data_IF_047803602509
#
_entry.id   IF_047803602509
#
_cell.length_a   1.000
_cell.length_b   1.000
_cell.length_c   1.000
_cell.angle_alpha   90.00
_cell.angle_beta   90.00
_cell.angle_gamma   90.00
#
_symmetry.space_group_name_H-M   'P 1'
#
loop_
_entity.id
_entity.type
_entity.pdbx_description
1 polymer ?
#
# COMPACT_ATOMS: atom_id res chain seq x y z
N UNK A 1 -3.79 -5.82 23.30
CA UNK A 1 -4.57 -5.54 22.55
C UNK A 1 -4.39 -4.29 22.50
N UNK A 2 -4.13 -3.78 21.71
CA UNK A 2 -3.48 -2.00 21.85
C UNK A 2 -4.48 -1.47 20.29
N UNK A 3 -6.07 -1.35 20.36
CA UNK A 3 -6.20 -0.67 19.15
C UNK A 3 -5.35 1.15 19.07
N UNK A 4 -5.37 1.57 17.94
CA UNK A 4 -4.78 2.44 17.66
C UNK A 4 -5.88 3.43 17.27
N UNK A 5 -6.23 5.03 17.95
CA UNK A 5 -7.14 5.13 18.01
C UNK A 5 -6.70 6.73 16.79
N UNK A 6 -7.66 6.51 15.52
CA UNK A 6 -7.51 7.54 14.67
C UNK A 6 -8.80 8.47 14.59
N UNK A 7 -8.51 10.04 15.08
CA UNK A 7 -9.22 10.97 15.25
C UNK A 7 -9.71 11.08 13.54
N UNK A 8 -10.97 10.83 13.53
CA UNK A 8 -12.31 11.03 12.65
C UNK A 8 -12.30 12.53 12.40
N UNK A 9 -11.65 13.43 11.51
CA UNK A 9 -11.60 14.72 10.92
C UNK A 9 -12.79 14.54 9.40
N UNK A 10 -13.65 14.90 9.29
CA UNK A 10 -14.40 15.88 8.20
C UNK A 10 -15.42 14.79 7.81
N UNK A 11 -16.67 14.64 8.49
CA UNK A 11 -18.24 15.13 7.94
C UNK A 11 -18.33 15.66 6.86
N UNK A 12 -17.87 16.05 5.86
CA UNK A 12 -18.26 16.55 4.38
C UNK A 12 -19.10 15.93 3.56
N UNK A 13 -19.22 14.54 3.45
CA UNK A 13 -19.40 13.62 2.35
C UNK A 13 -20.35 12.76 2.86
N UNK A 14 -21.60 13.26 2.74
CA UNK A 14 -23.19 12.63 3.02
C UNK A 14 -23.64 12.12 1.85
N UNK A 15 -24.21 10.67 1.81
CA UNK A 15 -24.94 10.57 0.78
C UNK A 15 -24.77 10.25 -0.44
N UNK A 16 -24.41 8.80 -1.13
CA UNK A 16 -23.54 8.65 -2.47
C UNK A 16 -22.27 8.84 -2.65
N UNK A 17 -21.27 8.24 -2.21
CA UNK A 17 -19.89 8.33 -2.44
C UNK A 17 -19.73 8.14 -4.30
N UNK A 18 -19.61 9.08 -4.47
CA UNK A 18 -19.76 8.63 -6.30
C UNK A 18 -18.41 7.71 -6.63
N UNK A 19 -18.96 6.57 -6.62
CA UNK A 19 -17.84 5.45 -7.38
C UNK A 19 -17.04 5.73 -8.45
N UNK A 20 -15.92 6.17 -8.79
CA UNK A 20 -15.61 6.79 -9.87
C UNK A 20 -15.04 5.33 -10.88
N UNK A 21 -15.04 5.34 -11.80
CA UNK A 21 -14.42 4.31 -12.53
C UNK A 21 -13.07 4.05 -13.00
N UNK A 22 -12.88 3.75 -11.60
CA UNK A 22 -11.21 3.44 -11.65
C UNK A 22 -11.37 2.22 -11.28
N UNK A 23 -10.32 1.41 -11.88
CA UNK A 23 -9.23 0.21 -11.83
C UNK A 23 -8.00 0.19 -10.76
N UNK A 24 -8.22 -0.49 -9.52
CA UNK A 24 -6.98 -0.07 -8.68
C UNK A 24 -6.39 -1.39 -8.36
N UNK A 25 -5.31 -1.34 -8.66
CA UNK A 25 -4.19 -2.92 -7.90
C UNK A 25 -3.57 -2.01 -6.89
N UNK A 26 -3.94 -2.77 -5.54
CA UNK A 26 -3.46 -3.20 -4.44
C UNK A 26 -2.07 -4.36 -4.27
N UNK A 27 -0.52 -3.85 -3.71
CA UNK A 27 0.16 -4.45 -3.49
C UNK A 27 0.35 -4.72 -1.97
N UNK A 28 0.27 -5.99 -1.48
CA UNK A 28 0.65 -6.30 0.11
C UNK A 28 -1.21 -5.95 0.71
N UNK A 29 -1.96 -6.23 0.37
CA UNK A 29 -3.48 -5.76 0.77
C UNK A 29 -3.38 -6.29 2.62
N UNK A 30 -2.68 -7.38 2.63
CA UNK A 30 -2.77 -7.66 3.98
C UNK A 30 -4.36 -7.92 4.40
N UNK A 31 -4.90 -7.45 5.61
CA UNK A 31 -6.02 -7.74 5.95
C UNK A 31 -7.69 -6.84 5.44
N UNK A 32 -6.79 -6.08 4.50
CA UNK A 32 -7.62 -5.23 3.77
C UNK A 32 -7.93 -3.56 4.13
N UNK A 33 -7.04 -3.07 5.12
CA UNK A 33 -6.68 -1.60 5.66
C UNK A 33 -7.26 -0.47 4.65
N UNK A 34 -6.64 -0.74 3.67
CA UNK A 34 -7.08 -0.10 1.87
C UNK A 34 -8.05 -0.30 1.66
N UNK A 35 -8.41 -1.88 1.31
CA UNK A 35 -8.82 -2.52 -0.20
C UNK A 35 -10.74 -2.32 0.35
N UNK A 36 -11.42 -2.36 1.81
CA UNK A 36 -12.53 -2.10 2.27
C UNK A 36 -12.58 -1.02 2.31
N UNK A 37 -12.25 0.16 2.43
CA UNK A 37 -12.63 1.38 2.68
C UNK A 37 -12.71 2.11 1.02
N UNK A 38 -11.55 1.79 -0.05
CA UNK A 38 -11.32 2.17 -0.85
C UNK A 38 -12.18 1.40 -2.07
N UNK A 39 -13.11 0.03 -2.10
CA UNK A 39 -13.86 -0.48 -2.28
C UNK A 39 -14.96 0.26 -3.02
N UNK A 40 -15.32 1.55 -2.00
CA UNK A 40 -16.73 2.31 -1.83
C UNK A 40 -16.65 3.29 -2.89
N UNK A 41 -15.24 3.40 -3.19
CA UNK A 41 -15.10 4.88 -4.03
C UNK A 41 -14.56 4.30 -5.15
N UNK A 42 -13.77 3.23 -5.51
CA UNK A 42 -13.25 2.79 -7.33
C UNK A 42 -14.53 1.68 -7.49
N UNK A 43 -14.28 1.35 -8.97
CA UNK A 43 -15.11 0.78 -9.88
C UNK A 43 -14.63 -0.69 -9.30
N UNK A 44 -13.36 -0.81 -9.37
CA UNK A 44 -12.97 -2.42 -9.06
C UNK A 44 -11.35 -2.54 -8.10
N UNK A 45 -11.38 -3.91 -7.66
CA UNK A 45 -10.15 -4.13 -6.82
C UNK A 45 -9.51 -5.17 -6.84
N UNK A 46 -7.99 -5.66 -7.89
CA UNK A 46 -7.46 -6.35 -7.57
C UNK A 46 -6.07 -6.31 -6.11
N UNK A 47 -6.64 -7.39 -4.92
CA UNK A 47 -5.81 -7.39 -3.63
C UNK A 47 -5.05 -8.44 -4.15
N UNK A 48 -3.67 -7.51 -3.83
CA UNK A 48 -3.07 -9.05 -3.98
C UNK A 48 -2.00 -9.26 -2.40
N UNK A 49 -1.69 -10.07 -1.75
CA UNK A 49 -0.75 -10.62 -0.83
C UNK A 49 -0.27 -11.96 -0.82
N UNK A 50 1.03 -11.97 -0.16
CA UNK A 50 1.73 -13.26 -0.31
C UNK A 50 1.20 -14.32 1.06
N UNK A 51 0.37 -13.80 1.72
CA UNK A 51 -0.19 -14.76 2.75
C UNK A 51 -1.01 -15.07 2.88
N UNK A 52 -1.54 -16.04 2.89
CA UNK A 52 -2.57 -17.13 2.72
C UNK A 52 -3.70 -16.90 3.90
N UNK A 53 -3.19 -16.88 4.82
CA UNK A 53 -3.66 -16.35 6.02
C UNK A 53 -4.77 -14.68 6.13
N UNK A 54 -3.69 -13.68 5.43
CA UNK A 54 -3.91 -12.50 5.19
C UNK A 54 -5.23 -12.21 4.12
N UNK A 55 -5.31 -13.43 2.87
CA UNK A 55 -6.04 -13.22 1.88
C UNK A 55 -7.60 -13.44 2.56
N UNK A 56 -7.20 -14.94 3.81
CA UNK A 56 -8.66 -15.52 4.16
C UNK A 56 -9.33 -14.57 4.98
N UNK A 57 -8.42 -13.34 5.99
CA UNK A 57 -9.32 -12.68 6.72
C UNK A 57 -9.66 -11.39 5.83
N UNK A 58 -9.47 -11.16 4.48
CA UNK A 58 -9.99 -10.40 3.73
C UNK A 58 -10.75 -10.55 2.70
N UNK A 59 -10.98 -11.46 2.84
CA UNK A 59 -12.39 -12.09 1.80
C UNK A 59 -13.29 -12.68 2.71
N UNK A 60 -13.18 -12.50 4.17
CA UNK A 60 -14.17 -12.98 5.08
C UNK A 60 -14.77 -11.72 5.10
N UNK A 61 -13.86 -10.39 5.72
CA UNK A 61 -14.70 -8.78 5.47
C UNK A 61 -14.90 -7.89 4.27
N UNK A 62 -14.94 -8.98 2.67
CA UNK A 62 -15.37 -8.71 1.50
C UNK A 62 -16.56 -8.88 1.33
N UNK A 63 -16.83 -10.41 1.90
CA UNK A 63 -18.33 -11.31 1.84
C UNK A 63 -19.49 -10.46 3.26
N UNK A 64 -18.78 -10.06 4.17
CA UNK A 64 -19.30 -9.44 5.49
C UNK A 64 -20.16 -7.36 4.80
N UNK A 65 -19.15 -6.90 3.60
CA UNK A 65 -19.53 -5.96 3.42
C UNK A 65 -20.32 -5.98 1.70
N UNK A 66 -20.68 -7.48 1.28
CA UNK A 66 -21.17 -7.31 -0.12
C UNK A 66 -20.38 -6.56 -0.96
N UNK A 67 -18.96 -7.11 -1.15
CA UNK A 67 -17.94 -6.40 -1.88
C UNK A 67 -17.45 -7.29 -3.13
N UNK A 68 -18.23 -8.64 -3.19
CA UNK A 68 -17.75 -9.72 -3.84
C UNK A 68 -17.48 -9.03 -5.49
N UNK A 69 -18.58 -8.13 -5.68
CA UNK A 69 -18.45 -7.76 -6.96
C UNK A 69 -17.30 -6.94 -7.78
N UNK A 70 -16.92 -6.55 -6.66
CA UNK A 70 -15.99 -5.06 -6.91
C UNK A 70 -14.45 -5.52 -6.44
N UNK A 71 -14.11 -6.29 -5.53
CA UNK A 71 -13.07 -7.39 -4.84
C UNK A 71 -12.54 -8.36 -5.11
N UNK A 72 -11.30 -8.57 -5.90
CA UNK A 72 -10.92 -9.87 -6.05
C UNK A 72 -9.68 -9.78 -5.55
N UNK A 73 -9.20 -10.85 -4.14
CA UNK A 73 -8.28 -10.80 -3.62
C UNK A 73 -7.51 -12.39 -3.72
N UNK A 74 -6.43 -12.17 -3.76
CA UNK A 74 -5.47 -13.56 -4.41
C UNK A 74 -4.09 -13.41 -3.60
N UNK A 75 -3.92 -14.89 -3.27
CA UNK A 75 -2.59 -14.66 -2.84
C UNK A 75 -1.04 -15.23 -3.88
N UNK A 76 -0.45 -13.90 -3.85
CA UNK A 76 0.22 -13.59 -4.85
C UNK A 76 1.62 -12.56 -4.39
N UNK A 77 2.78 -13.39 -4.63
CA UNK A 77 4.00 -12.50 -5.19
C UNK A 77 3.58 -11.66 -6.75
N UNK A 78 3.59 -10.80 -6.85
CA UNK A 78 3.67 -9.80 -8.40
C UNK A 78 5.18 -10.04 -8.60
N UNK A 79 5.69 -11.00 -9.39
CA UNK A 79 7.25 -11.25 -10.29
C UNK A 79 6.84 -10.47 -11.63
N UNK A 80 5.74 -10.36 -12.15
CA UNK A 80 5.63 -9.86 -13.28
C UNK A 80 3.88 -9.38 -13.25
N UNK A 81 4.23 -7.88 -14.75
CA UNK A 81 3.06 -7.48 -15.51
C UNK A 81 1.91 -7.95 -16.07
N UNK A 82 2.59 -8.88 -16.61
CA UNK A 82 1.47 -9.79 -17.42
C UNK A 82 1.10 -11.33 -16.98
N UNK A 83 1.03 -11.18 -15.22
CA UNK A 83 0.71 -12.44 -14.87
C UNK A 83 -0.55 -12.63 -15.06
N UNK A 84 -0.88 -13.97 -14.87
CA UNK A 84 -2.37 -14.44 -15.25
C UNK A 84 -3.26 -13.87 -13.99
N UNK A 85 -3.07 -13.52 -12.87
CA UNK A 85 -3.84 -12.83 -11.94
C UNK A 85 -4.60 -11.65 -12.21
N UNK A 86 -3.66 -11.04 -12.95
CA UNK A 86 -3.97 -9.84 -13.51
C UNK A 86 -5.10 -9.94 -14.49
N UNK A 87 -5.30 -11.14 -15.41
CA UNK A 87 -6.14 -11.26 -16.62
C UNK A 87 -6.14 -10.83 -17.71
N UNK A 88 -4.71 -9.77 -17.89
CA UNK A 88 -4.34 -8.95 -19.09
C UNK A 88 -4.59 -7.46 -18.65
N UNK A 89 -5.68 -7.03 -17.43
CA UNK A 89 -5.53 -5.92 -17.20
C UNK A 89 -4.74 -5.03 -17.12
N UNK A 90 -4.92 -3.42 -17.25
CA UNK A 90 -4.07 -2.30 -16.57
C UNK A 90 -5.10 -1.28 -15.73
N UNK A 91 -4.22 -0.87 -15.30
CA UNK A 91 -5.05 -0.43 -13.95
C UNK A 91 -4.43 1.01 -13.92
N UNK A 92 -5.48 2.21 -13.48
CA UNK A 92 -5.91 3.71 -13.30
C UNK A 92 -5.13 4.01 -12.14
N UNK A 93 -4.69 3.09 -11.00
CA UNK A 93 -4.00 3.33 -9.77
C UNK A 93 -3.51 2.11 -9.35
N UNK A 94 -2.17 1.80 -8.74
CA UNK A 94 -1.58 1.40 -7.98
C UNK A 94 -1.48 1.59 -7.16
N UNK A 95 -2.03 0.98 -5.70
CA UNK A 95 -1.32 1.52 -4.28
C UNK A 95 -0.72 0.32 -3.17
N UNK A 96 0.32 1.09 -2.72
CA UNK A 96 0.84 0.08 -1.79
C UNK A 96 1.17 0.44 0.01
N UNK A 97 0.71 -0.37 0.71
CA UNK A 97 0.77 0.75 2.06
C UNK A 97 1.54 -0.68 3.13
N UNK A 98 2.86 0.09 3.89
CA UNK A 98 3.60 -1.01 5.12
C UNK A 98 4.44 -2.44 4.23
N UNK A 99 4.46 -2.35 2.76
CA UNK A 99 5.10 -3.37 2.05
C UNK A 99 6.77 -3.26 1.64
N UNK A 100 6.91 -2.22 1.04
CA UNK A 100 8.43 -1.70 0.45
C UNK A 100 9.21 -2.18 1.34
N UNK A 101 9.26 -2.06 2.43
CA UNK A 101 10.09 -2.11 3.60
C UNK A 101 10.36 -3.85 3.63
N UNK A 102 9.94 -4.26 3.39
CA UNK A 102 9.58 -6.39 3.40
C UNK A 102 10.38 -6.80 2.19
N UNK A 103 10.06 -5.66 1.15
CA UNK A 103 10.86 -6.15 -0.14
C UNK A 103 12.35 -5.68 -0.15
N UNK A 104 13.06 -6.80 -0.92
CA UNK A 104 15.03 -7.13 -0.84
C UNK A 104 14.89 -5.72 -2.28
N UNK A 105 14.28 -6.07 -3.67
CA UNK A 105 14.46 -5.53 -4.46
C UNK A 105 13.38 -4.54 -5.13
N UNK A 106 13.27 -3.50 -4.18
CA UNK A 106 12.38 -2.17 -4.46
C UNK A 106 11.75 -1.92 -5.83
N UNK A 107 13.25 -1.76 -6.90
CA UNK A 107 13.62 -0.91 -8.10
C UNK A 107 12.83 -2.06 -9.22
N UNK A 108 13.14 -3.28 -9.51
CA UNK A 108 12.00 -4.78 -9.73
C UNK A 108 10.72 -4.40 -9.39
N UNK A 109 10.40 -4.28 -8.64
CA UNK A 109 9.01 -4.30 -7.86
C UNK A 109 8.22 -3.15 -8.83
N UNK A 110 9.03 -2.11 -8.43
CA UNK A 110 8.54 -0.66 -9.04
C UNK A 110 8.45 -1.14 -10.51
N UNK A 111 9.36 -1.57 -11.61
CA UNK A 111 8.89 -1.69 -12.60
C UNK A 111 8.15 -2.76 -13.31
N UNK A 112 7.90 -3.93 -12.78
CA UNK A 112 6.61 -4.58 -12.35
C UNK A 112 5.34 -3.71 -11.98
N UNK A 113 5.04 -2.77 -11.17
CA UNK A 113 4.10 -2.04 -11.17
C UNK A 113 3.65 -0.77 -12.51
N UNK A 114 4.74 -0.30 -12.94
CA UNK A 114 4.84 0.15 -14.01
C UNK A 114 4.11 -0.55 -15.11
N UNK A 115 4.24 -1.43 -15.05
CA UNK A 115 4.13 -2.25 -16.18
C UNK A 115 2.26 -2.80 -15.75
N UNK A 116 1.72 -2.79 -15.04
CA UNK A 116 0.49 -3.04 -14.74
C UNK A 116 -0.25 -1.73 -14.76
N UNK A 117 0.64 -0.58 -14.77
CA UNK A 117 -0.46 0.64 -14.24
C UNK A 117 -0.43 0.87 -16.58
N UNK A 118 -2.23 1.68 -16.14
CA UNK A 118 -2.13 2.54 -17.82
C UNK A 118 -1.24 3.65 -18.12
N UNK A 119 -1.17 4.04 -19.06
CA UNK A 119 -0.60 5.39 -19.72
C UNK A 119 -1.72 6.27 -18.85
N UNK A 120 -0.56 7.23 -17.79
CA UNK A 120 -1.30 8.32 -17.36
C UNK A 120 -2.08 7.92 -16.23
N UNK A 121 -1.74 6.50 -15.94
CA UNK A 121 -2.22 5.62 -14.41
C UNK A 121 -0.97 6.05 -13.53
N UNK A 122 -1.37 5.79 -12.26
CA UNK A 122 -0.85 6.05 -10.98
C UNK A 122 -0.55 5.83 -10.01
N UNK A 123 1.14 6.07 -9.42
CA UNK A 123 1.85 4.64 -8.29
C UNK A 123 1.17 5.61 -7.09
N UNK A 124 0.79 5.17 -5.81
CA UNK A 124 0.63 5.99 -4.57
C UNK A 124 1.27 4.47 -3.45
N UNK A 125 2.20 4.83 -2.86
CA UNK A 125 3.34 3.98 -1.58
C UNK A 125 3.27 5.15 -0.48
N UNK A 126 2.89 4.18 0.23
CA UNK A 126 2.78 5.07 1.98
C UNK A 126 3.54 3.95 2.54
N UNK A 127 4.53 4.11 3.60
CA UNK A 127 5.38 3.25 4.19
C UNK A 127 6.25 4.23 5.45
N UNK A 128 6.68 3.42 6.26
CA UNK A 128 7.10 4.50 7.23
C UNK A 128 8.33 4.77 6.69
N UNK A 129 8.73 6.20 7.09
CA UNK A 129 10.18 6.97 6.92
C UNK A 129 11.10 6.40 7.62
N UNK A 130 12.48 6.04 7.30
CA UNK A 130 13.83 5.66 7.76
C UNK A 130 13.66 7.46 8.05
N UNK A 131 13.85 7.84 9.45
CA UNK A 131 14.41 9.09 9.60
C UNK A 131 15.38 9.03 10.74
N UNK A 132 16.23 7.88 11.04
CA UNK A 132 17.52 7.64 11.37
C UNK A 132 16.63 6.36 12.81
N UNK A 133 18.17 6.22 13.29
CA UNK A 133 18.00 4.55 14.26
C UNK A 133 16.74 4.46 14.94
N UNK A 134 15.59 5.53 15.22
CA UNK A 134 14.54 5.38 16.03
C UNK A 134 13.27 4.55 14.84
N UNK A 135 13.38 4.81 14.11
CA UNK A 135 12.69 4.02 13.00
C UNK A 135 12.85 2.14 13.04
N UNK A 136 13.88 2.11 13.97
CA UNK A 136 14.14 0.27 14.18
C UNK A 136 13.02 -0.25 15.31
N UNK A 137 12.49 1.02 16.28
CA UNK A 137 11.65 0.68 16.94
C UNK A 137 10.07 0.52 16.35
N UNK A 138 10.13 1.04 15.31
CA UNK A 138 8.34 0.57 15.16
C UNK A 138 8.16 -0.83 14.65
N UNK A 139 9.35 -1.66 14.53
CA UNK A 139 8.78 -3.42 14.92
C UNK A 139 9.80 -3.93 16.08
N UNK A 140 8.93 -4.88 16.94
CA UNK A 140 9.51 -5.16 17.83
C UNK A 140 10.50 -6.42 17.13
N UNK A 141 11.58 -6.77 18.15
CA UNK A 141 12.79 -7.12 17.64
C UNK A 141 12.38 -8.52 17.42
N UNK A 142 11.53 -9.60 17.71
CA UNK A 142 11.10 -10.99 17.22
C UNK A 142 10.48 -10.30 15.87
N UNK A 143 10.32 -9.83 15.32
CA UNK A 143 9.42 -9.76 14.29
C UNK A 143 10.93 -8.59 12.88
N UNK A 144 12.07 -8.78 13.77
CA UNK A 144 12.82 -8.60 12.51
C UNK A 144 13.37 -9.08 11.48
N UNK A 145 12.72 -10.19 11.72
CA UNK A 145 12.90 -11.52 10.55
C UNK A 145 12.13 -11.71 9.39
N UNK A 146 12.13 -10.55 8.60
CA UNK A 146 11.36 -10.16 7.28
C UNK A 146 11.68 -9.26 6.86
N UNK A 147 11.92 -8.31 7.89
CA UNK A 147 11.99 -6.44 7.38
C UNK A 147 13.46 -6.48 7.04
N UNK A 148 13.55 -6.10 5.36
CA UNK A 148 14.69 -5.74 5.06
C UNK A 148 15.29 -4.23 5.39
N UNK A 149 14.19 -3.56 5.46
CA UNK A 149 14.97 -1.84 6.06
C UNK A 149 13.93 -1.49 7.10
N UNK A 150 14.47 -0.59 8.15
CA UNK A 150 13.52 -0.22 8.91
C UNK A 150 13.04 1.36 8.40
N UNK A 151 12.44 1.39 7.42
CA UNK A 151 11.60 2.36 6.61
C UNK A 151 12.39 2.28 5.68
N UNK A 152 11.61 4.10 4.35
CA UNK A 152 12.05 4.03 3.14
C UNK A 152 12.70 5.68 3.68
N UNK A 153 14.09 5.34 2.57
CA UNK A 153 14.34 6.70 2.28
C UNK A 153 13.79 7.61 1.16
N UNK A 154 13.80 8.71 1.29
CA UNK A 154 13.24 9.88 0.46
C UNK A 154 13.60 9.86 -0.80
N UNK A 155 14.97 10.16 -0.68
CA UNK A 155 16.11 10.08 -1.54
C UNK A 155 16.20 9.04 -2.75
N UNK A 156 15.96 7.77 -1.79
CA UNK A 156 15.74 6.72 -2.61
C UNK A 156 14.72 6.30 -3.44
N UNK A 157 13.75 6.49 -2.71
CA UNK A 157 12.70 6.10 -3.56
C UNK A 157 12.10 6.94 -4.56
N UNK A 158 12.44 8.36 -4.31
CA UNK A 158 12.18 9.36 -5.57
C UNK A 158 13.72 8.44 -6.44
N UNK A 159 14.48 8.38 -6.68
CA UNK A 159 15.60 7.90 -7.88
C UNK A 159 15.05 6.90 -8.16
N UNK A 160 14.46 5.79 -7.64
CA UNK A 160 14.02 4.13 -7.57
C UNK A 160 12.65 4.81 -9.13
N UNK A 161 11.86 5.64 -8.56
CA UNK A 161 11.10 5.95 -9.57
C UNK A 161 11.71 6.67 -10.77
N UNK A 162 12.32 7.68 -10.63
CA UNK A 162 12.62 8.50 -11.59
C UNK A 162 13.32 7.59 -12.75
N UNK A 163 14.29 6.24 -12.66
CA UNK A 163 15.09 5.54 -13.45
C UNK A 163 14.44 4.51 -13.77
N UNK A 164 13.05 4.14 -12.90
CA UNK A 164 11.81 3.53 -13.96
C UNK A 164 11.24 4.17 -14.65
N UNK A 165 10.78 5.30 -14.99
CA UNK A 165 10.67 6.11 -15.87
C UNK A 165 9.27 6.65 -15.23
N UNK A 166 9.03 7.05 -14.49
CA UNK A 166 8.01 8.12 -13.74
C UNK A 166 8.08 9.27 -14.18
N UNK A 167 7.33 9.89 -14.15
CA UNK A 167 6.82 11.40 -14.40
C UNK A 167 6.28 11.67 -12.83
N UNK A 168 6.03 13.25 -12.76
CA UNK A 168 5.52 13.84 -11.68
C UNK A 168 5.87 13.19 -10.53
N UNK A 169 7.19 12.61 -10.48
CA UNK A 169 7.43 11.80 -8.99
C UNK A 169 8.01 12.93 -7.77
N UNK A 170 6.76 12.78 -6.88
CA UNK A 170 6.69 12.85 -5.53
C UNK A 170 7.37 12.11 -4.32
N UNK A 171 7.40 12.51 -3.32
CA UNK A 171 8.33 11.97 -2.11
C UNK A 171 7.94 13.08 -0.73
N UNK A 172 7.42 12.69 0.18
CA UNK A 172 6.84 13.97 1.23
C UNK A 172 6.56 12.73 2.07
N UNK A 173 6.55 13.40 3.31
CA UNK A 173 5.90 12.95 4.42
C UNK A 173 4.17 12.95 4.84
N UNK A 174 3.44 11.79 4.94
CA UNK A 174 1.92 12.12 4.64
C UNK A 174 1.37 12.41 5.98
N UNK A 175 1.91 11.66 6.83
CA UNK A 175 1.11 11.57 8.05
C UNK A 175 2.32 11.21 9.18
N UNK A 176 1.76 11.24 10.71
CA UNK A 176 2.55 10.21 11.61
C UNK A 176 1.63 9.61 12.64
N UNK A 177 2.20 8.45 12.64
CA UNK A 177 1.47 7.73 13.84
C UNK A 177 2.54 7.79 15.15
N UNK A 178 1.28 7.63 16.13
CA UNK A 178 1.97 7.15 17.29
C UNK A 178 1.94 6.02 17.88
N UNK A 179 2.71 5.59 18.12
CA UNK A 179 2.87 4.10 18.60
C UNK A 179 3.86 3.72 19.88
N UNK A 180 3.03 2.99 20.86
CA UNK A 180 3.76 2.58 21.61
C UNK A 180 4.79 1.47 21.28
N UNK A 181 6.07 1.67 22.06
CA UNK A 181 7.33 0.56 21.05
C UNK A 181 7.57 -0.46 22.63
N UNK A 182 8.62 -1.21 22.11
CA UNK A 182 8.77 -2.11 23.19
C UNK A 182 8.95 -1.74 24.37
N UNK A 183 10.14 -0.53 24.43
CA UNK A 183 9.94 0.20 25.46
C UNK A 183 9.08 0.55 26.83
N UNK A 184 7.83 0.18 26.12
CA UNK A 184 6.59 0.79 26.66
C UNK A 184 6.70 2.75 26.72
N UNK A 185 7.26 3.27 25.90
CA UNK A 185 6.93 4.66 25.15
C UNK A 185 6.30 4.80 23.92
N UNK A 186 5.49 5.86 24.27
CA UNK A 186 4.44 6.35 22.83
C UNK A 186 5.69 7.27 22.21
N UNK A 187 5.90 6.94 20.62
CA UNK A 187 7.07 7.24 19.58
C UNK A 187 6.12 7.79 18.65
N UNK A 188 6.19 8.75 18.03
CA UNK A 188 5.70 9.33 16.39
C UNK A 188 6.78 8.74 15.54
N UNK A 189 6.09 8.14 14.28
CA UNK A 189 6.91 7.75 13.45
C UNK A 189 6.11 8.24 12.13
N UNK A 190 6.76 9.08 11.56
CA UNK A 190 6.48 9.87 10.19
C UNK A 190 6.66 8.73 9.00
N UNK A 191 5.50 8.64 7.78
CA UNK A 191 4.82 7.97 7.19
C UNK A 191 5.53 8.94 5.98
N UNK A 192 5.87 8.03 4.83
CA UNK A 192 5.92 8.45 3.32
C UNK A 192 5.01 8.56 3.10
N UNK A 193 4.26 9.22 1.71
CA UNK A 193 3.61 8.94 0.25
C UNK A 193 4.65 9.45 -0.48
N UNK A 194 4.70 8.19 -1.32
CA UNK A 194 5.45 8.29 -2.59
C UNK A 194 4.82 8.14 -4.03
N UNK A 195 4.52 8.96 -4.95
CA UNK A 195 3.75 9.12 -6.23
C UNK A 195 4.09 9.39 -7.66
N UNK A 196 4.05 8.90 -8.57
CA UNK A 196 4.06 8.90 -10.01
C UNK A 196 3.44 8.66 -10.86
N UNK A 197 3.43 8.89 -11.78
CA UNK A 197 2.38 8.92 -12.94
C UNK A 197 3.66 8.22 -14.27
N UNK A 198 2.89 7.21 -15.21
CA UNK A 198 2.90 6.39 -15.71
C UNK A 198 2.91 7.41 -16.71
N UNK A 199 4.43 7.72 -17.85
CA UNK A 199 4.01 8.00 -19.22
C UNK A 199 3.16 7.79 -20.18
#
# INVERSE_FOLDING_TARGET
MTTANYSTGNDRFDSEAATWDTKLLEIGCGTGLLTIPLAQHVGNIVALDTAQGMIGMLNAKIAQHGLEDKVKAEVKLLESADDAVLAGERFDVVVSHLVFHHVPHMSELIKVIKGTLKRGGRIWISDLQDDGPQAEAFHPKDKHAGVERHGLKRTEMHQILVQAGFDNVEVFESFRMDKTVESGVVQAFPFLAITGVRP
#
